data_IF_670635868018
#
_entry.id   IF_670635868018
#
_cell.length_a   1.000
_cell.length_b   1.000
_cell.length_c   1.000
_cell.angle_alpha   90.00
_cell.angle_beta   90.00
_cell.angle_gamma   90.00
#
_symmetry.space_group_name_H-M   'P 1'
#
loop_
_entity.id
_entity.type
_entity.pdbx_description
1 polymer ?
#
# COMPACT_ATOMS: atom_id res chain seq x y z
N UNK A 1 -9.11 -1.75 -94.44
CA UNK A 1 -8.12 -1.68 -93.37
C UNK A 1 -8.96 -2.18 -92.19
N UNK A 2 -9.31 -3.42 -91.96
CA UNK A 2 -9.34 -3.49 -90.49
C UNK A 2 -8.20 -3.75 -89.36
N UNK A 3 -9.05 -2.69 -88.27
CA UNK A 3 -7.95 -2.56 -87.06
C UNK A 3 -7.55 -4.16 -86.04
N UNK A 4 -7.05 -4.47 -85.83
CA UNK A 4 -6.70 -5.34 -85.26
C UNK A 4 -6.26 -4.86 -83.55
N UNK A 5 -7.86 -5.15 -83.23
CA UNK A 5 -8.11 -3.93 -81.94
C UNK A 5 -8.15 -5.18 -80.71
N UNK A 6 -8.18 -6.68 -80.92
CA UNK A 6 -8.62 -7.09 -79.21
C UNK A 6 -7.98 -7.79 -78.50
N UNK A 7 -6.27 -7.77 -78.88
CA UNK A 7 -4.83 -8.20 -78.25
C UNK A 7 -4.53 -7.03 -77.14
N UNK A 8 -4.91 -5.52 -77.71
CA UNK A 8 -4.34 -4.73 -76.66
C UNK A 8 -5.37 -4.37 -75.34
N UNK A 9 -6.71 -4.85 -75.43
CA UNK A 9 -7.95 -4.47 -74.64
C UNK A 9 -7.79 -5.31 -73.09
N UNK A 10 -7.73 -6.84 -73.83
CA UNK A 10 -7.61 -7.87 -72.75
C UNK A 10 -6.07 -7.68 -71.90
N UNK A 11 -4.68 -6.99 -72.68
CA UNK A 11 -3.34 -7.00 -71.90
C UNK A 11 -3.83 -6.06 -70.70
N UNK A 12 -4.88 -4.55 -71.25
CA UNK A 12 -5.08 -3.82 -70.57
C UNK A 12 -5.77 -4.09 -69.20
N UNK A 13 -6.68 -5.19 -69.32
CA UNK A 13 -7.67 -5.59 -68.75
C UNK A 13 -6.89 -6.90 -67.26
N UNK A 14 -6.00 -7.27 -68.11
CA UNK A 14 -4.58 -8.15 -67.04
C UNK A 14 -4.07 -7.02 -65.94
N UNK A 15 -3.46 -6.10 -67.09
CA UNK A 15 -2.41 -4.64 -65.82
C UNK A 15 -3.32 -4.68 -64.95
N UNK A 16 -4.32 -3.93 -65.48
CA UNK A 16 -5.67 -3.24 -64.03
C UNK A 16 -6.04 -3.94 -63.32
N UNK A 17 -6.17 -5.52 -63.50
CA UNK A 17 -6.06 -6.60 -62.31
C UNK A 17 -4.90 -7.00 -61.17
N UNK A 18 -3.83 -6.59 -62.12
CA UNK A 18 -2.47 -6.85 -61.19
C UNK A 18 -2.60 -5.50 -60.41
N UNK A 19 -2.83 -4.29 -60.74
CA UNK A 19 -2.57 -2.80 -59.99
C UNK A 19 -3.37 -3.41 -58.83
N UNK A 20 -4.27 -3.77 -59.08
CA UNK A 20 -6.11 -4.06 -57.91
C UNK A 20 -5.63 -4.88 -56.83
N UNK A 21 -4.60 -6.71 -57.29
CA UNK A 21 -4.16 -7.26 -56.27
C UNK A 21 -2.76 -6.78 -55.94
N UNK A 22 -2.34 -5.81 -56.13
CA UNK A 22 -0.95 -5.43 -55.70
C UNK A 22 -1.40 -4.34 -54.13
N UNK A 23 -2.50 -3.74 -54.69
CA UNK A 23 -2.98 -2.77 -53.83
C UNK A 23 -3.48 -3.11 -52.64
N UNK A 24 -4.40 -4.44 -53.04
CA UNK A 24 -5.01 -5.02 -52.07
C UNK A 24 -3.75 -5.77 -51.15
N UNK A 25 -2.70 -6.47 -51.31
CA UNK A 25 -1.35 -7.03 -50.82
C UNK A 25 -0.70 -6.35 -49.87
N UNK A 26 -0.93 -4.80 -50.58
CA UNK A 26 -0.06 -3.46 -49.75
C UNK A 26 -0.72 -3.56 -48.59
N UNK A 27 -2.39 -3.40 -48.88
CA UNK A 27 -2.79 -3.30 -47.54
C UNK A 27 -3.52 -4.43 -46.72
N UNK A 28 -3.37 -5.61 -47.12
CA UNK A 28 -3.18 -6.86 -46.19
C UNK A 28 -1.72 -6.92 -45.60
N UNK A 29 -0.90 -6.57 -45.99
CA UNK A 29 0.24 -6.06 -45.28
C UNK A 29 0.26 -5.03 -44.46
N UNK A 30 -0.14 -4.19 -44.79
CA UNK A 30 -0.42 -2.82 -43.51
C UNK A 30 -0.95 -3.58 -42.05
N UNK A 31 -2.21 -3.41 -42.78
CA UNK A 31 -2.97 -4.44 -41.67
C UNK A 31 -2.55 -5.45 -40.73
N UNK A 32 -1.91 -6.85 -41.35
CA UNK A 32 -1.33 -7.24 -40.63
C UNK A 32 -0.08 -7.26 -39.66
N UNK A 33 0.70 -5.70 -40.05
CA UNK A 33 1.52 -4.96 -39.34
C UNK A 33 1.22 -3.95 -38.22
N UNK A 34 -0.15 -4.04 -38.58
CA UNK A 34 -0.82 -2.85 -37.29
C UNK A 34 -1.49 -3.58 -36.40
N UNK A 35 -1.68 -4.90 -36.85
CA UNK A 35 -2.39 -6.05 -35.83
C UNK A 35 -1.43 -6.87 -35.19
N UNK A 36 0.25 -6.85 -35.76
CA UNK A 36 0.67 -7.04 -34.87
C UNK A 36 1.54 -6.01 -33.54
N UNK A 37 1.47 -5.16 -34.13
CA UNK A 37 1.98 -3.80 -33.00
C UNK A 37 0.80 -3.76 -31.89
N UNK A 38 0.04 -3.64 -32.14
CA UNK A 38 -1.14 -3.64 -31.25
C UNK A 38 -1.41 -5.06 -30.68
N UNK A 39 -0.92 -6.18 -30.78
CA UNK A 39 -1.05 -7.63 -29.75
C UNK A 39 -0.04 -7.55 -29.31
N UNK A 40 1.59 -6.75 -29.46
CA UNK A 40 2.70 -6.70 -28.78
C UNK A 40 2.09 -5.07 -27.52
N UNK A 41 1.48 -4.43 -27.89
CA UNK A 41 0.72 -3.36 -26.75
C UNK A 41 0.14 -3.94 -26.18
N UNK A 42 -0.93 -4.60 -26.24
CA UNK A 42 -1.43 -5.39 -25.32
C UNK A 42 -1.19 -6.43 -24.67
N UNK A 43 0.28 -7.26 -25.00
CA UNK A 43 0.67 -8.20 -24.22
C UNK A 43 1.78 -7.52 -23.22
N UNK A 44 2.39 -6.51 -23.70
CA UNK A 44 2.97 -5.33 -22.61
C UNK A 44 1.53 -4.66 -21.23
N UNK A 45 0.64 -4.18 -21.54
CA UNK A 45 0.16 -3.55 -20.71
C UNK A 45 -0.42 -4.76 -19.82
N UNK A 46 -0.91 -5.60 -20.35
CA UNK A 46 -1.35 -6.85 -19.96
C UNK A 46 -0.13 -7.87 -18.70
N UNK A 47 0.96 -7.82 -19.15
CA UNK A 47 2.19 -8.13 -18.10
C UNK A 47 2.11 -6.79 -17.29
N UNK A 48 1.90 -5.27 -17.40
CA UNK A 48 2.62 -4.79 -16.33
C UNK A 48 1.03 -4.84 -15.22
N UNK A 49 0.03 -4.95 -15.89
CA UNK A 49 -1.30 -4.82 -15.29
C UNK A 49 -0.86 -6.53 -13.97
N UNK A 50 -0.28 -7.39 -14.57
CA UNK A 50 -0.19 -8.89 -13.58
C UNK A 50 0.78 -8.19 -12.32
N UNK A 51 2.19 -7.72 -12.92
CA UNK A 51 2.84 -6.92 -12.49
C UNK A 51 2.38 -6.22 -10.87
N UNK A 52 1.57 -4.96 -11.31
CA UNK A 52 1.10 -4.51 -10.41
C UNK A 52 0.02 -4.79 -9.50
N UNK A 53 -1.08 -6.12 -9.72
CA UNK A 53 -1.84 -6.87 -9.13
C UNK A 53 -0.97 -7.59 -8.17
N UNK A 54 -0.10 -7.76 -8.75
CA UNK A 54 0.91 -9.02 -7.52
C UNK A 54 2.00 -7.94 -6.45
N UNK A 55 2.07 -6.89 -6.90
CA UNK A 55 2.38 -6.07 -5.94
C UNK A 55 1.36 -5.25 -4.77
N UNK A 56 0.33 -4.89 -5.46
CA UNK A 56 -0.92 -4.67 -4.51
C UNK A 56 -1.79 -5.73 -3.46
N UNK A 57 -1.62 -7.13 -4.19
CA UNK A 57 -2.17 -8.35 -3.01
C UNK A 57 -0.87 -8.25 -1.98
N UNK A 58 0.54 -8.08 -2.16
CA UNK A 58 1.24 -8.64 -1.69
C UNK A 58 1.48 -7.19 -0.22
N UNK A 59 1.48 -6.00 -0.84
CA UNK A 59 1.02 -4.66 0.39
C UNK A 59 -0.27 -4.81 1.02
N UNK A 60 -1.39 -5.21 0.20
CA UNK A 60 -2.26 -5.67 1.27
C UNK A 60 -2.53 -6.42 2.34
N UNK A 61 -1.38 -7.97 1.82
CA UNK A 61 -0.87 -8.93 2.73
C UNK A 61 -0.35 -8.37 3.97
N UNK A 62 0.52 -7.42 3.69
CA UNK A 62 1.05 -6.58 4.38
C UNK A 62 0.50 -5.66 5.10
N UNK A 63 -0.44 -4.86 4.88
CA UNK A 63 -1.65 -4.12 5.88
C UNK A 63 -2.06 -4.83 6.71
N UNK A 64 -2.08 -5.81 6.52
CA UNK A 64 -3.18 -6.96 7.15
C UNK A 64 -2.57 -7.56 8.43
N UNK A 65 -1.16 -7.36 8.38
CA UNK A 65 -0.39 -7.97 9.40
C UNK A 65 -0.07 -7.34 10.65
N UNK A 66 0.16 -5.74 10.08
CA UNK A 66 0.24 -5.06 10.62
C UNK A 66 -0.61 -4.39 11.42
N UNK A 67 -2.27 -4.53 10.81
CA UNK A 67 -3.34 -4.19 11.77
C UNK A 67 -3.13 -5.41 12.62
N UNK A 68 -3.28 -6.45 12.21
CA UNK A 68 -3.15 -7.41 13.63
C UNK A 68 -2.42 -7.82 14.99
N UNK A 69 -1.13 -7.09 14.67
CA UNK A 69 -0.34 -6.62 15.31
C UNK A 69 -0.73 -5.49 16.46
N UNK A 70 -1.05 -4.33 15.72
CA UNK A 70 -1.53 -3.59 16.19
C UNK A 70 -2.75 -3.58 17.21
N UNK A 71 -3.86 -4.20 17.10
CA UNK A 71 -4.96 -4.84 17.71
C UNK A 71 -4.22 -5.96 18.65
N UNK A 72 -3.30 -6.52 18.37
CA UNK A 72 -3.10 -7.56 19.35
C UNK A 72 -2.25 -6.62 20.89
N UNK A 73 -1.66 -5.44 20.17
CA UNK A 73 -0.71 -4.59 21.26
C UNK A 73 -1.82 -3.94 21.94
N UNK A 74 -3.31 -3.35 21.73
CA UNK A 74 -4.48 -2.55 22.16
C UNK A 74 -4.65 -3.45 22.75
N UNK A 75 -5.08 -4.75 22.57
CA UNK A 75 -5.66 -6.28 23.82
C UNK A 75 -4.74 -6.22 24.93
N UNK A 76 -3.02 -6.14 24.55
CA UNK A 76 -1.98 -6.32 25.78
C UNK A 76 -2.64 -5.52 26.78
N UNK A 77 -2.30 -4.07 25.83
CA UNK A 77 -2.48 -2.61 26.99
C UNK A 77 -3.96 -2.72 27.27
N UNK A 78 -4.48 -2.75 26.98
CA UNK A 78 -5.82 -2.80 27.50
C UNK A 78 -6.29 -3.98 29.01
N UNK A 79 -5.16 -5.01 29.21
CA UNK A 79 -4.89 -5.96 29.35
C UNK A 79 -4.37 -5.66 31.00
N UNK A 80 -2.87 -5.24 30.74
CA UNK A 80 -2.30 -4.45 31.57
C UNK A 80 -2.90 -3.27 31.93
N UNK A 81 -3.97 -2.30 31.74
CA UNK A 81 -4.66 -1.19 32.28
C UNK A 81 -5.73 -1.74 33.47
N UNK A 82 -6.13 -3.34 33.30
CA UNK A 82 -7.03 -3.62 34.41
C UNK A 82 -6.25 -4.56 34.81
N UNK A 83 -4.89 -4.60 35.07
CA UNK A 83 -4.05 -5.16 36.16
C UNK A 83 -3.47 -4.06 37.17
N UNK A 84 -3.45 -3.15 36.24
CA UNK A 84 -2.58 -1.94 37.28
C UNK A 84 -3.96 -1.20 37.51
N UNK A 85 -5.11 -1.11 37.28
CA UNK A 85 -6.60 -0.85 38.33
C UNK A 85 -6.66 -1.91 39.39
N UNK A 86 -6.64 -3.25 39.21
CA UNK A 86 -6.90 -3.87 40.21
C UNK A 86 -5.70 -3.56 41.84
N UNK A 87 -4.39 -4.05 41.11
CA UNK A 87 -3.09 -3.41 42.13
C UNK A 87 -3.39 -2.18 42.45
N UNK A 88 -3.83 -0.89 42.18
CA UNK A 88 -3.52 0.07 42.70
C UNK A 88 -5.40 -0.04 43.93
N UNK A 89 -6.35 -0.56 43.59
CA UNK A 89 -7.37 -0.72 44.78
C UNK A 89 -6.85 -1.30 45.97
N UNK A 90 -6.13 -3.16 45.31
CA UNK A 90 -5.46 -3.56 46.29
C UNK A 90 -4.44 -3.26 47.26
N UNK A 91 -3.42 -2.08 46.99
CA UNK A 91 -2.21 -1.23 47.43
C UNK A 91 -3.33 -0.45 48.59
N UNK A 92 -4.16 0.21 47.81
CA UNK A 92 -5.11 0.83 48.75
C UNK A 92 -5.95 0.50 50.20
N UNK A 93 -5.97 -1.15 50.03
CA UNK A 93 -6.96 -1.69 50.79
C UNK A 93 -5.99 -1.82 51.69
N UNK A 94 -4.72 -2.38 51.69
CA UNK A 94 -3.73 -2.96 52.63
C UNK A 94 -2.73 -1.72 53.26
N UNK A 95 -3.28 -0.13 52.68
CA UNK A 95 -2.68 0.96 53.45
C UNK A 95 -3.49 0.89 54.31
N UNK A 96 -5.21 1.03 53.71
CA UNK A 96 -6.27 1.02 54.98
C UNK A 96 -5.98 0.35 56.29
N UNK A 97 -5.95 -1.68 55.76
CA UNK A 97 -5.49 -2.26 56.78
C UNK A 97 -4.02 -1.84 57.60
N UNK A 98 -3.32 -1.41 56.83
CA UNK A 98 -2.45 -1.12 57.92
C UNK A 98 -2.50 0.28 58.62
N UNK A 99 -3.23 1.26 58.21
CA UNK A 99 -3.95 2.37 58.57
C UNK A 99 -4.50 1.62 60.39
N UNK A 100 -5.63 1.19 60.28
CA UNK A 100 -6.75 0.22 61.58
C UNK A 100 -5.50 -0.56 62.35
N UNK A 101 -4.54 -1.13 62.03
CA UNK A 101 -3.74 -1.87 62.88
C UNK A 101 -2.53 -1.23 63.33
N UNK A 102 -2.34 -0.54 63.05
CA UNK A 102 -1.48 1.23 63.82
C UNK A 102 -2.32 1.90 65.30
N UNK A 103 -3.58 2.05 64.33
CA UNK A 103 -4.20 2.61 65.37
C UNK A 103 -4.67 2.06 66.64
N UNK A 104 -5.27 0.68 66.54
CA UNK A 104 -5.75 -0.69 67.62
C UNK A 104 -3.89 -0.10 68.61
N UNK A 105 -2.71 -0.26 68.11
CA UNK A 105 -1.53 -0.53 68.63
C UNK A 105 -0.64 0.77 69.63
N UNK A 106 -1.74 2.13 68.85
CA UNK A 106 -1.05 3.26 69.92
C UNK A 106 0.28 3.52 68.68
N UNK A 107 0.77 2.64 67.75
CA UNK A 107 1.96 2.94 66.82
C UNK A 107 1.64 4.28 66.40
N UNK A 108 2.98 4.75 65.85
CA UNK A 108 3.19 6.31 65.52
C UNK A 108 2.90 5.97 63.97
N UNK A 109 2.35 6.45 63.35
CA UNK A 109 2.58 6.86 62.07
C UNK A 109 3.81 6.42 61.25
N UNK A 110 3.91 5.15 60.69
CA UNK A 110 5.36 4.83 60.13
C UNK A 110 6.31 5.99 58.40
N UNK A 111 5.01 6.85 57.93
CA UNK A 111 5.62 7.26 56.94
C UNK A 111 5.23 8.86 56.57
N UNK A 112 5.39 9.61 58.01
CA UNK A 112 5.61 10.81 57.78
C UNK A 112 7.11 11.28 57.80
N UNK A 113 7.46 10.37 56.91
CA UNK A 113 8.93 10.90 56.30
C UNK A 113 8.37 11.44 54.33
N UNK A 114 8.62 12.30 54.69
CA UNK A 114 8.95 13.28 53.32
C UNK A 114 9.26 12.31 51.86
N UNK A 115 8.48 11.38 51.23
CA UNK A 115 9.02 10.78 50.37
C UNK A 115 8.41 12.49 49.40
N UNK A 116 9.50 13.12 49.11
CA UNK A 116 9.49 13.63 48.12
C UNK A 116 8.63 13.34 46.79
N UNK A 117 7.65 13.48 46.47
CA UNK A 117 6.73 13.18 45.02
C UNK A 117 8.03 13.40 44.14
N UNK A 118 8.70 12.08 43.74
CA UNK A 118 9.47 12.26 42.22
C UNK A 118 8.87 13.00 41.33
N UNK A 119 8.92 13.98 40.31
CA UNK A 119 8.30 14.78 39.69
C UNK A 119 7.52 13.44 38.52
N UNK A 120 6.48 14.21 38.53
CA UNK A 120 5.69 13.24 36.98
C UNK A 120 6.64 13.62 36.21
N UNK A 121 7.59 12.99 35.36
CA UNK A 121 8.16 12.96 34.21
C UNK A 121 7.17 13.78 33.32
N UNK A 122 6.50 14.42 32.48
CA UNK A 122 5.67 15.23 31.52
C UNK A 122 6.72 14.03 30.51
N UNK A 123 5.90 13.32 29.99
CA UNK A 123 6.34 12.31 28.56
C UNK A 123 6.97 13.92 27.46
N UNK A 124 8.32 13.92 27.58
CA UNK A 124 8.99 14.60 26.73
C UNK A 124 7.94 14.29 25.06
N UNK A 125 7.35 14.84 24.87
CA UNK A 125 6.71 14.99 23.36
C UNK A 125 7.74 14.88 22.65
N UNK A 126 8.44 14.11 22.31
CA UNK A 126 10.21 14.39 21.51
C UNK A 126 8.72 14.89 19.96
N UNK A 127 9.16 15.88 19.34
CA UNK A 127 8.76 17.04 18.28
C UNK A 127 9.29 16.22 17.30
N UNK A 128 8.61 15.29 16.54
CA UNK A 128 8.87 14.39 15.56
C UNK A 128 9.38 15.57 14.73
N UNK A 129 10.52 15.44 14.65
CA UNK A 129 11.09 16.47 13.37
C UNK A 129 10.34 16.28 12.08
N UNK A 130 10.44 17.45 11.39
CA UNK A 130 9.11 17.49 10.35
C UNK A 130 9.93 16.97 8.92
N UNK A 131 10.03 15.55 9.16
CA UNK A 131 10.20 14.63 8.09
C UNK A 131 10.58 15.30 6.60
N UNK A 132 11.72 16.17 6.23
CA UNK A 132 11.86 16.87 5.08
C UNK A 132 10.84 16.28 3.89
N UNK A 133 9.72 17.24 3.68
CA UNK A 133 9.61 17.16 2.01
C UNK A 133 10.67 17.64 1.12
N UNK A 134 11.13 16.48 0.32
CA UNK A 134 12.04 15.89 -0.47
C UNK A 134 10.89 16.73 -1.70
N UNK A 135 11.39 17.77 -2.06
CA UNK A 135 11.05 18.23 -3.08
C UNK A 135 11.99 17.29 -4.41
N UNK A 136 11.20 16.38 -4.63
CA UNK A 136 11.56 15.17 -5.85
C UNK A 136 11.21 15.79 -7.51
N UNK A 137 12.10 16.82 -7.60
CA UNK A 137 12.12 17.29 -9.47
C UNK A 137 12.10 15.84 -10.09
N UNK A 138 11.35 15.76 -10.02
CA UNK A 138 10.51 14.54 -11.21
C UNK A 138 11.16 14.97 -12.76
N UNK A 139 12.26 14.80 -13.10
CA UNK A 139 12.87 15.35 -14.30
C UNK A 139 11.80 14.61 -15.34
N UNK A 140 10.97 14.76 -16.22
CA UNK A 140 10.62 14.53 -17.05
C UNK A 140 11.12 14.45 -18.60
N UNK A 141 11.91 13.70 -18.68
CA UNK A 141 12.52 13.81 -20.09
C UNK A 141 12.40 11.92 -20.87
#
# INVERSE_FOLDING_TARGET
>A
MAPSAPRTRAAAALHMKQIALDSQDRTIRRLRAQLATQRRGLASTKKELKETQVALEASYKCHQKFQARIHEAEDSMQAQHLLIEALVDEKDSLLQTIHGLQEANNAPAPFDGDWEEEPEEEPEEEEIEDIPLGEGEIDDE
#
